data_IF_490978349649
#
_entry.id   IF_490978349649
#
_cell.length_a   1.000
_cell.length_b   1.000
_cell.length_c   1.000
_cell.angle_alpha   90.00
_cell.angle_beta   90.00
_cell.angle_gamma   90.00
#
_symmetry.space_group_name_H-M   'P 1'
#
loop_
_entity.id
_entity.type
_entity.pdbx_description
1 polymer ?
#
# COMPACT_ATOMS: atom_id res chain seq x y z
N UNK A 1 20.75 -9.32 1.07
CA UNK A 1 20.28 -7.69 1.50
C UNK A 1 18.68 -7.99 1.50
N UNK A 2 17.80 -7.45 2.12
CA UNK A 2 16.52 -7.15 2.21
C UNK A 2 15.88 -6.91 1.09
N UNK A 3 14.82 -7.19 0.32
CA UNK A 3 14.17 -6.55 -0.46
C UNK A 3 12.52 -6.60 0.43
N UNK A 4 12.43 -5.27 0.28
CA UNK A 4 11.26 -4.75 0.51
C UNK A 4 10.73 -3.91 0.13
N UNK A 5 8.85 -4.29 -0.30
CA UNK A 5 7.84 -3.77 -0.83
C UNK A 5 6.66 -2.76 0.05
N UNK A 6 7.18 -1.00 -0.04
CA UNK A 6 6.24 -0.22 0.58
C UNK A 6 4.88 -0.06 -0.31
N UNK A 7 3.71 -0.30 0.67
CA UNK A 7 2.66 0.07 -0.41
C UNK A 7 1.89 1.35 1.21
N UNK A 8 1.52 2.27 -0.48
CA UNK A 8 0.90 3.67 0.35
C UNK A 8 0.85 4.60 -0.67
N UNK A 9 0.12 5.56 -0.11
CA UNK A 9 0.17 6.95 -1.15
C UNK A 9 2.12 7.25 -1.20
N UNK A 10 1.96 7.82 -2.67
CA UNK A 10 3.76 8.41 -2.52
C UNK A 10 3.32 9.79 -3.45
N UNK A 11 4.43 10.74 -2.93
CA UNK A 11 4.85 12.00 -4.32
C UNK A 11 5.05 11.27 -5.64
N UNK A 12 4.26 12.13 -6.26
CA UNK A 12 3.64 13.87 -6.08
C UNK A 12 2.56 13.88 -5.56
N UNK A 13 1.50 12.97 -5.02
CA UNK A 13 0.16 13.35 -4.48
C UNK A 13 0.84 13.65 -3.09
N UNK A 14 -0.12 14.82 -2.41
CA UNK A 14 0.11 16.08 -2.04
C UNK A 14 -0.67 15.61 -0.45
N UNK A 15 -0.52 14.81 0.10
CA UNK A 15 -0.70 14.32 1.73
C UNK A 15 -0.01 13.98 2.48
N UNK A 16 -0.48 14.19 3.69
CA UNK A 16 0.90 14.05 4.71
C UNK A 16 1.11 12.12 4.44
N UNK A 17 0.30 11.84 4.17
CA UNK A 17 0.71 10.17 4.33
C UNK A 17 1.82 9.66 3.59
N UNK A 18 1.64 10.62 2.11
CA UNK A 18 2.70 10.66 0.71
C UNK A 18 3.95 10.75 1.48
N UNK A 19 4.16 11.99 2.30
CA UNK A 19 5.44 12.50 2.64
C UNK A 19 6.12 11.69 3.86
N UNK A 20 4.86 10.83 5.04
CA UNK A 20 5.62 9.60 5.90
C UNK A 20 6.21 8.46 4.99
N UNK A 21 5.20 7.94 3.78
CA UNK A 21 5.82 6.94 2.92
C UNK A 21 7.31 7.27 2.32
N UNK A 22 7.45 8.24 1.67
CA UNK A 22 8.75 8.81 1.36
C UNK A 22 9.68 8.66 2.43
N UNK A 23 9.07 9.50 3.35
CA UNK A 23 10.66 9.73 4.41
C UNK A 23 11.21 7.99 4.88
N UNK A 24 10.09 7.21 5.27
CA UNK A 24 10.22 5.98 5.17
C UNK A 24 11.22 4.91 4.50
N UNK A 25 10.70 5.52 3.24
CA UNK A 25 11.48 4.71 1.85
C UNK A 25 12.83 5.58 2.34
N UNK A 26 13.23 6.77 1.91
CA UNK A 26 14.62 7.05 2.10
C UNK A 26 15.26 6.43 3.38
N UNK A 27 14.64 6.40 4.35
CA UNK A 27 14.85 6.29 5.58
C UNK A 27 15.76 4.60 5.84
N UNK A 28 14.97 3.61 4.82
CA UNK A 28 15.27 2.28 4.99
C UNK A 28 16.03 2.10 3.65
N UNK A 29 16.52 3.18 2.46
CA UNK A 29 17.71 2.73 1.79
C UNK A 29 18.77 3.22 2.56
N UNK A 30 18.84 4.50 3.15
CA UNK A 30 20.11 4.63 4.03
C UNK A 30 20.14 3.80 4.95
N UNK A 31 19.72 3.01 5.33
CA UNK A 31 20.30 1.82 6.22
C UNK A 31 20.52 0.54 5.44
N UNK A 32 20.55 0.58 4.17
CA UNK A 32 20.70 -0.64 3.35
C UNK A 32 19.98 -1.64 3.02
N UNK A 33 18.51 -1.02 2.97
CA UNK A 33 17.40 -2.14 2.38
C UNK A 33 17.28 -1.56 1.44
N UNK A 34 16.78 -3.02 0.35
CA UNK A 34 16.38 -2.52 -1.40
C UNK A 34 14.81 -2.53 -1.15
N UNK A 35 14.55 -1.31 -1.34
CA UNK A 35 13.18 -0.55 -1.16
C UNK A 35 12.55 -0.45 -2.45
N UNK A 36 11.28 -0.71 -2.34
CA UNK A 36 10.32 -0.33 -3.95
C UNK A 36 8.85 0.05 -3.53
N UNK A 37 8.14 0.72 -4.22
CA UNK A 37 7.06 1.39 -3.67
C UNK A 37 5.72 1.28 -4.67
N UNK A 38 4.78 0.44 -4.14
CA UNK A 38 2.93 0.39 -4.87
C UNK A 38 2.62 1.62 -4.08
N UNK A 39 2.48 2.49 -5.53
CA UNK A 39 2.08 3.53 -5.17
C UNK A 39 -0.10 3.59 -4.94
N UNK A 40 -1.02 3.87 -3.99
CA UNK A 40 -1.74 3.96 -4.63
C UNK A 40 -2.59 5.63 -5.22
N UNK A 41 -3.68 5.25 -6.60
CA UNK A 41 -3.38 6.29 -6.99
C UNK A 41 -4.96 6.11 -6.68
N UNK A 42 -5.64 7.26 -6.71
CA UNK A 42 -6.95 7.86 -6.19
C UNK A 42 -8.06 7.87 -7.36
N UNK A 43 -7.38 8.12 -8.73
CA UNK A 43 -7.99 7.97 -9.64
C UNK A 43 -8.54 9.45 -10.50
N UNK A 44 -8.30 10.18 -9.29
CA UNK A 44 -8.81 11.64 -9.81
C UNK A 44 -7.16 12.36 -11.19
N UNK A 45 -5.94 12.23 -10.59
CA UNK A 45 -5.00 12.84 -11.23
C UNK A 45 -4.15 11.26 -11.79
N UNK A 46 -3.59 11.75 -12.80
CA UNK A 46 -2.12 10.79 -13.46
C UNK A 46 -0.94 11.67 -12.66
N UNK A 47 -0.19 10.64 -12.05
CA UNK A 47 0.87 11.45 -11.32
C UNK A 47 2.50 10.71 -11.81
N UNK A 48 2.90 11.76 -11.90
CA UNK A 48 4.40 11.24 -12.87
C UNK A 48 5.36 11.31 -11.38
N UNK A 49 5.47 9.35 -10.96
CA UNK A 49 5.73 9.15 -10.03
C UNK A 49 7.72 8.75 -10.42
N UNK A 50 8.37 8.74 -9.54
CA UNK A 50 9.96 8.46 -9.22
C UNK A 50 10.32 7.29 -9.59
N UNK A 51 11.31 6.77 -10.33
CA UNK A 51 11.84 4.94 -10.50
C UNK A 51 11.30 4.45 -9.04
N UNK A 52 11.65 4.84 -7.84
CA UNK A 52 10.88 4.31 -6.68
C UNK A 52 9.66 3.30 -6.86
N UNK A 53 8.67 4.15 -7.55
CA UNK A 53 7.65 3.75 -7.67
C UNK A 53 7.38 2.56 -9.35
N UNK A 54 7.37 1.00 -8.56
CA UNK A 54 7.23 -0.07 -9.56
C UNK A 54 5.89 -0.59 -10.31
N UNK A 55 5.40 -0.02 -9.21
CA UNK A 55 3.36 -0.54 -9.44
C UNK A 55 2.62 0.66 -8.99
N UNK A 56 1.25 0.95 -9.79
CA UNK A 56 0.40 1.58 -9.00
C UNK A 56 -0.59 0.80 -8.69
N UNK A 57 -1.46 0.74 -7.48
CA UNK A 57 -2.88 0.51 -7.36
C UNK A 57 -3.77 1.61 -7.82
N UNK A 58 -4.72 1.46 -9.12
CA UNK A 58 -5.93 2.37 -8.85
C UNK A 58 -6.59 2.07 -7.92
N UNK A 59 -7.19 2.97 -6.53
CA UNK A 59 -7.99 2.75 -5.49
C UNK A 59 -9.29 1.64 -6.03
N UNK A 60 -10.25 2.67 -7.06
CA UNK A 60 -11.15 2.08 -7.34
C UNK A 60 -11.37 1.14 -8.33
N UNK A 61 -10.26 0.14 -8.99
CA UNK A 61 -10.28 -0.76 -9.45
C UNK A 61 -9.50 -2.03 -8.77
N UNK A 62 -10.85 -3.29 -8.52
CA UNK A 62 -10.03 -4.38 -7.56
C UNK A 62 -9.14 -5.12 -8.59
N UNK A 63 -9.07 -5.23 -9.79
CA UNK A 63 -8.20 -6.06 -11.11
C UNK A 63 -6.93 -5.37 -10.57
N UNK A 64 -6.43 -4.32 -9.86
CA UNK A 64 -5.33 -3.42 -9.88
C UNK A 64 -4.91 -4.07 -8.51
N UNK A 65 -5.76 -4.41 -7.73
CA UNK A 65 -5.17 -5.27 -6.46
C UNK A 65 -4.87 -5.91 -6.35
N UNK A 66 -5.69 -7.54 -7.23
CA UNK A 66 -5.01 -8.56 -8.08
C UNK A 66 -3.86 -9.02 -8.42
N UNK A 67 -3.49 -7.88 -9.62
CA UNK A 67 -2.32 -7.72 -9.98
C UNK A 67 -1.19 -7.38 -9.19
N UNK A 68 -1.19 -6.31 -8.27
CA UNK A 68 -0.40 -6.29 -7.36
C UNK A 68 -0.19 -7.77 -6.43
N UNK A 69 -0.54 -8.13 -6.17
CA UNK A 69 -0.64 -9.12 -5.14
C UNK A 69 0.49 -9.74 -6.13
N UNK A 70 -0.24 -10.53 -6.89
CA UNK A 70 0.63 -11.29 -8.93
C UNK A 70 2.10 -10.45 -8.50
N UNK A 71 2.39 -9.16 -8.83
CA UNK A 71 3.55 -8.49 -9.04
C UNK A 71 4.30 -8.97 -7.93
N UNK A 72 3.92 -9.05 -6.62
CA UNK A 72 4.25 -9.05 -5.27
C UNK A 72 5.14 -10.27 -4.65
N UNK A 73 3.95 -11.33 -4.99
CA UNK A 73 3.86 -12.52 -4.86
C UNK A 73 5.04 -13.41 -5.71
N UNK A 74 5.93 -12.48 -6.82
CA UNK A 74 6.71 -13.42 -8.05
C UNK A 74 7.65 -12.47 -8.05
N UNK A 75 8.17 -11.53 -7.06
CA UNK A 75 9.31 -10.27 -7.69
C UNK A 75 10.26 -10.51 -6.27
N UNK A 76 10.47 -11.87 -5.56
CA UNK A 76 11.20 -12.25 -4.24
C UNK A 76 11.34 -10.77 -3.44
N UNK A 77 10.50 -10.78 -2.51
CA UNK A 77 10.19 -9.84 -1.88
C UNK A 77 9.85 -10.78 -0.63
N UNK A 78 11.19 -10.51 0.66
CA UNK A 78 11.30 -10.58 1.85
C UNK A 78 9.98 -10.06 2.93
N UNK A 79 9.52 -9.12 2.85
CA UNK A 79 8.30 -8.38 3.63
C UNK A 79 7.49 -7.52 2.83
N UNK A 80 6.49 -7.21 3.41
CA UNK A 80 5.74 -6.07 2.88
C UNK A 80 5.51 -4.63 3.83
N UNK A 81 5.61 -3.79 3.81
CA UNK A 81 5.02 -2.54 4.93
C UNK A 81 4.28 -2.21 3.71
N UNK A 82 3.09 -2.18 5.00
CA UNK A 82 1.61 -1.28 3.87
C UNK A 82 1.17 -0.17 5.06
N UNK A 83 1.14 1.24 4.47
CA UNK A 83 0.48 2.07 5.09
C UNK A 83 -0.88 2.09 4.95
N UNK A 84 -1.77 2.03 6.08
CA UNK A 84 -3.25 1.96 5.78
C UNK A 84 -3.10 3.55 6.79
N UNK A 85 -4.41 4.27 5.80
CA UNK A 85 -5.50 5.15 6.34
C UNK A 85 -6.95 5.20 5.86
N UNK A 86 -7.42 6.17 6.31
CA UNK A 86 -8.89 6.00 6.16
C UNK A 86 -9.16 6.44 5.12
N UNK A 87 -9.44 6.11 3.83
CA UNK A 87 -10.03 6.64 2.82
C UNK A 87 -8.98 6.46 1.60
N UNK A 88 -7.69 5.50 1.93
CA UNK A 88 -6.83 5.49 0.90
C UNK A 88 -6.97 4.57 -0.02
N UNK A 89 -7.84 3.76 0.58
CA UNK A 89 -8.16 2.02 -0.12
C UNK A 89 -9.69 2.14 -0.46
N UNK A 90 -9.99 1.57 -1.89
CA UNK A 90 -11.06 1.99 -2.32
C UNK A 90 -12.39 0.98 -2.09
N UNK A 91 -13.42 0.75 -2.39
CA UNK A 91 -14.86 0.51 -1.88
C UNK A 91 -15.37 0.49 -0.23
N UNK A 92 -16.44 -0.11 0.06
CA UNK A 92 -17.01 0.39 1.29
C UNK A 92 -15.94 -0.02 1.92
N UNK A 93 -15.90 1.16 3.25
CA UNK A 93 -14.84 0.89 4.20
C UNK A 93 -12.95 0.39 3.52
N UNK A 94 -12.72 0.88 2.53
CA UNK A 94 -11.49 0.59 1.98
C UNK A 94 -11.29 -1.23 1.92
N UNK A 95 -12.40 -2.05 1.74
CA UNK A 95 -12.44 -3.23 1.56
C UNK A 95 -11.47 -3.62 0.35
N UNK A 96 -11.29 -2.83 -0.45
CA UNK A 96 -10.12 -3.26 -1.91
C UNK A 96 -9.08 -4.33 -1.65
N UNK A 97 -8.31 -3.85 0.02
CA UNK A 97 -7.08 -3.85 0.83
C UNK A 97 -7.26 -5.39 0.70
N UNK A 98 -8.27 -5.59 1.40
CA UNK A 98 -8.69 -7.08 1.89
C UNK A 98 -8.45 -7.92 0.18
N UNK A 99 -8.52 -7.49 -0.45
CA UNK A 99 -8.25 -8.37 -1.94
C UNK A 99 -6.71 -8.37 -2.63
N UNK A 100 -5.95 -7.67 -1.74
CA UNK A 100 -4.53 -7.72 -2.11
C UNK A 100 -4.04 -8.71 -0.87
N UNK A 101 -4.06 -8.70 0.29
CA UNK A 101 -3.72 -9.39 1.90
C UNK A 101 -3.99 -10.43 1.40
N UNK A 102 -5.44 -10.95 1.22
CA UNK A 102 -5.64 -12.39 0.71
C UNK A 102 -4.75 -13.27 -0.17
N UNK A 103 -4.28 -12.30 -0.93
CA UNK A 103 -3.73 -12.88 -1.78
C UNK A 103 -2.02 -13.21 -1.70
N UNK A 104 -1.85 -12.51 -0.69
CA UNK A 104 -0.05 -12.00 -0.31
C UNK A 104 0.38 -13.39 0.08
N UNK A 105 1.26 -14.20 -0.54
CA UNK A 105 2.41 -15.32 0.45
C UNK A 105 3.01 -14.60 1.32
N UNK A 106 3.52 -13.60 1.44
CA UNK A 106 4.59 -12.92 1.49
C UNK A 106 4.61 -12.05 3.14
N UNK A 107 5.29 -12.07 4.06
CA UNK A 107 4.89 -11.29 5.70
C UNK A 107 4.66 -10.13 5.27
N UNK A 108 3.28 -9.56 5.79
CA UNK A 108 3.16 -8.04 5.54
C UNK A 108 3.31 -7.48 7.18
N UNK A 109 3.64 -6.40 7.05
CA UNK A 109 3.67 -5.40 8.73
C UNK A 109 2.53 -4.20 8.23
N UNK A 110 1.85 -3.90 8.86
CA UNK A 110 0.81 -2.78 8.40
C UNK A 110 0.68 -2.08 9.57
N UNK A 111 0.94 -0.89 8.94
CA UNK A 111 0.94 0.47 9.78
C UNK A 111 -0.27 1.54 9.79
N UNK A 112 -0.98 1.33 10.83
CA UNK A 112 -2.27 2.21 10.95
C UNK A 112 -1.87 3.42 11.42
N UNK A 113 -2.26 4.45 10.39
CA UNK A 113 -2.04 5.90 10.65
C UNK A 113 -3.45 6.38 11.36
N UNK A 114 -4.60 6.43 10.68
CA UNK A 114 -5.90 6.67 10.98
C UNK A 114 -6.95 5.06 10.87
N UNK A 115 -7.70 4.88 11.93
CA UNK A 115 -8.60 4.25 12.22
C UNK A 115 -10.32 4.70 12.37
N UNK A 116 -11.09 4.21 12.02
CA UNK A 116 -12.52 4.59 12.28
C UNK A 116 -12.78 4.34 14.02
N UNK A 117 -13.16 5.41 14.42
CA UNK A 117 -13.40 5.02 15.73
C UNK A 117 -14.85 4.06 15.84
N UNK A 118 -15.37 4.51 14.95
CA UNK A 118 -16.93 3.33 15.23
C UNK A 118 -17.02 2.46 13.28
N UNK A 119 -16.28 1.76 13.46
CA UNK A 119 -16.30 1.01 12.65
C UNK A 119 -17.89 0.26 11.96
N UNK A 120 -18.21 0.76 11.06
CA UNK A 120 -19.78 -0.07 10.29
C UNK A 120 -19.74 -1.57 10.54
N UNK A 121 -20.88 -1.92 10.76
CA UNK A 121 -21.20 -3.78 10.45
C UNK A 121 -20.22 -4.06 9.75
N UNK A 122 -20.16 -3.93 8.82
CA UNK A 122 -19.39 -4.57 7.57
C UNK A 122 -17.94 -4.38 7.75
N UNK A 123 -17.28 -3.64 8.43
CA UNK A 123 -15.66 -4.00 8.89
C UNK A 123 -15.47 -4.66 10.09
N UNK A 124 -16.19 -4.93 11.13
CA UNK A 124 -16.13 -5.60 12.29
C UNK A 124 -16.41 -6.87 12.27
N UNK A 125 -17.22 -7.53 11.27
CA UNK A 125 -17.20 -9.33 10.90
C UNK A 125 -16.20 -9.66 10.18
N UNK A 126 -15.22 -9.10 9.42
CA UNK A 126 -14.35 -10.09 8.72
C UNK A 126 -12.90 -10.12 8.83
N UNK A 127 -12.71 -9.80 10.26
CA UNK A 127 -11.07 -9.57 11.09
C UNK A 127 -11.11 -10.92 11.95
N UNK A 128 -12.10 -11.76 12.17
CA UNK A 128 -12.10 -13.13 13.11
C UNK A 128 -12.90 -14.11 12.32
#
# INVERSE_FOLDING_TARGET
>A
MKKIALIGNYPPRKCGIATFTHDLNEGLKAAGVLMVVIAINDGIARYDYPDDVVLQIEQNEIASYINAAYYLNTNEFDAIILQHEFGIFGGPDGQHVIQLLRRLRIPVITTFHTILDDPSDSTAKKFF
#
